data_IF_334169419672
#
_entry.id   IF_334169419672
#
_cell.length_a   1.000
_cell.length_b   1.000
_cell.length_c   1.000
_cell.angle_alpha   90.00
_cell.angle_beta   90.00
_cell.angle_gamma   90.00
#
_symmetry.space_group_name_H-M   'P 1'
#
loop_
_entity.id
_entity.type
_entity.pdbx_description
1 polymer ?
#
# COMPACT_ATOMS: atom_id res chain seq x y z
N UNK A 1 -13.10 10.26 -29.34
CA UNK A 1 -12.28 8.83 -30.51
C UNK A 1 -10.08 8.75 -29.49
N UNK A 2 -9.74 9.97 -29.49
CA UNK A 2 -8.55 9.67 -28.44
C UNK A 2 -8.29 8.78 -27.46
N UNK A 3 -10.06 8.73 -26.75
CA UNK A 3 -10.13 8.34 -25.42
C UNK A 3 -9.78 6.07 -25.62
N UNK A 4 -10.71 6.12 -26.63
CA UNK A 4 -10.66 4.86 -27.12
C UNK A 4 -9.64 4.37 -27.32
N UNK A 5 -8.96 5.00 -28.20
CA UNK A 5 -7.74 5.03 -28.41
C UNK A 5 -6.36 4.48 -27.50
N UNK A 6 -6.88 5.58 -26.76
CA UNK A 6 -5.85 5.43 -25.53
C UNK A 6 -6.14 4.26 -24.26
N UNK A 7 -7.47 3.73 -24.26
CA UNK A 7 -7.97 2.23 -23.66
C UNK A 7 -7.61 1.13 -24.53
N UNK A 8 -7.35 1.34 -25.86
CA UNK A 8 -6.99 -0.13 -26.22
C UNK A 8 -5.22 -0.23 -26.42
N UNK A 9 -4.49 0.87 -26.00
CA UNK A 9 -3.84 0.55 -26.03
C UNK A 9 -2.98 0.09 -24.60
N UNK A 10 -3.64 0.43 -23.31
CA UNK A 10 -3.44 0.01 -22.08
C UNK A 10 -3.32 -1.88 -22.40
N UNK A 11 -1.72 -2.40 -22.11
CA UNK A 11 -1.98 -3.34 -21.52
C UNK A 11 -3.17 -4.09 -20.16
N UNK A 12 -3.26 -4.85 -20.73
CA UNK A 12 -4.67 -6.07 -19.93
C UNK A 12 -3.81 -6.15 -18.74
N UNK A 13 -4.45 -4.94 -17.61
CA UNK A 13 -4.13 -4.95 -16.54
C UNK A 13 -4.56 -6.70 -15.76
N UNK A 14 -3.20 -7.06 -15.47
CA UNK A 14 -2.95 -8.32 -14.96
C UNK A 14 -3.67 -9.08 -14.10
N UNK A 15 -4.03 -7.70 -12.72
CA UNK A 15 -4.87 -7.75 -11.67
C UNK A 15 -5.42 -6.69 -11.24
N UNK A 16 -6.57 -6.31 -12.25
CA UNK A 16 -7.77 -5.33 -12.36
C UNK A 16 -8.14 -5.13 -10.59
N UNK A 17 -8.52 -3.82 -10.34
CA UNK A 17 -8.77 -3.62 -8.80
C UNK A 17 -10.12 -3.96 -9.07
N UNK A 18 -10.96 -4.90 -7.95
CA UNK A 18 -12.70 -5.06 -8.55
C UNK A 18 -13.54 -3.49 -7.94
N UNK A 19 -14.36 -3.42 -8.55
CA UNK A 19 -15.24 -2.58 -8.23
C UNK A 19 -16.04 -2.35 -7.39
N UNK A 20 -16.31 -0.94 -6.64
CA UNK A 20 -17.16 -0.22 -5.67
C UNK A 20 -16.11 -0.02 -4.82
N UNK A 21 -14.86 0.79 -5.46
CA UNK A 21 -14.12 1.35 -4.23
C UNK A 21 -14.36 2.68 -4.91
N UNK A 22 -14.32 3.49 -3.82
CA UNK A 22 -13.88 5.26 -4.06
C UNK A 22 -12.68 5.51 -5.12
N UNK A 23 -12.70 6.82 -5.57
CA UNK A 23 -10.95 7.30 -6.21
C UNK A 23 -9.98 7.38 -5.28
N UNK A 24 -9.89 7.58 -4.11
CA UNK A 24 -9.37 7.56 -2.62
C UNK A 24 -8.62 6.24 -2.64
N UNK A 25 -9.57 5.08 -2.63
CA UNK A 25 -9.15 3.42 -2.34
C UNK A 25 -8.67 2.90 -3.81
N UNK A 26 -9.05 3.35 -4.74
CA UNK A 26 -8.62 2.87 -5.91
C UNK A 26 -6.85 3.52 -5.95
N UNK A 27 -6.67 4.34 -6.19
CA UNK A 27 -5.46 5.30 -6.37
C UNK A 27 -4.38 4.40 -5.12
N UNK A 28 -4.43 4.29 -3.79
CA UNK A 28 -3.67 3.60 -2.47
C UNK A 28 -3.26 2.22 -2.96
N UNK A 29 -4.60 1.51 -3.11
CA UNK A 29 -4.18 0.32 -3.62
C UNK A 29 -3.46 0.10 -5.21
N UNK A 30 -3.50 1.16 -6.35
CA UNK A 30 -2.41 0.80 -7.30
C UNK A 30 -1.44 1.06 -7.33
N UNK A 31 -1.04 2.29 -6.54
CA UNK A 31 0.36 2.94 -5.77
C UNK A 31 1.24 1.97 -5.02
N UNK A 32 0.40 1.14 -4.58
CA UNK A 32 1.12 -0.30 -3.47
C UNK A 32 1.62 -1.08 -4.41
N UNK A 33 0.56 -1.98 -5.17
CA UNK A 33 0.76 -2.23 -6.24
C UNK A 33 2.30 -2.47 -7.44
N UNK A 34 2.05 -1.14 -7.64
CA UNK A 34 2.61 -0.67 -8.57
C UNK A 34 4.25 -0.04 -7.99
N UNK A 35 4.24 -0.64 -6.34
CA UNK A 35 5.53 -0.14 -5.90
C UNK A 35 6.00 1.84 -5.54
N UNK A 36 4.88 2.50 -6.20
CA UNK A 36 4.77 4.04 -6.11
C UNK A 36 3.76 4.87 -4.82
N UNK A 37 3.81 3.66 -4.00
CA UNK A 37 2.89 4.23 -2.70
C UNK A 37 3.99 5.23 -2.23
N UNK A 38 5.21 5.58 -1.86
CA UNK A 38 6.11 6.19 -1.25
C UNK A 38 6.51 6.84 -2.42
N UNK A 39 5.72 8.12 -2.59
CA UNK A 39 6.71 9.02 -3.98
C UNK A 39 7.84 9.70 -3.57
N UNK A 40 9.11 9.66 -4.37
CA UNK A 40 9.85 10.50 -4.24
C UNK A 40 9.54 11.99 -2.95
N UNK A 41 8.64 13.13 -3.47
CA UNK A 41 8.38 13.86 -2.95
C UNK A 41 7.84 13.95 -1.30
N UNK A 42 7.51 12.79 -0.92
CA UNK A 42 6.55 12.32 0.26
C UNK A 42 8.37 11.52 0.81
N UNK A 43 8.93 11.20 0.13
CA UNK A 43 10.33 10.48 1.00
C UNK A 43 11.23 12.03 0.89
N UNK A 44 11.59 13.25 0.15
CA UNK A 44 12.19 14.03 0.36
C UNK A 44 11.66 15.11 1.60
N UNK A 45 10.19 14.90 1.39
CA UNK A 45 9.53 15.54 3.03
C UNK A 45 9.97 14.73 4.21
N UNK A 46 10.68 13.81 4.32
CA UNK A 46 11.02 12.84 5.30
C UNK A 46 12.71 13.97 5.82
N UNK A 47 13.11 14.46 4.73
CA UNK A 47 14.93 14.66 4.46
C UNK A 47 15.15 16.26 4.67
N UNK A 48 13.92 17.16 4.82
CA UNK A 48 14.30 18.22 4.59
C UNK A 48 13.71 18.90 6.27
N UNK A 49 15.13 19.25 6.66
CA UNK A 49 15.43 20.79 7.73
C UNK A 49 17.23 20.66 8.00
N UNK A 50 17.11 22.06 7.84
CA UNK A 50 18.38 22.67 8.11
C UNK A 50 19.70 22.51 7.49
N UNK A 51 20.18 23.51 7.01
CA UNK A 51 21.12 23.61 6.53
C UNK A 51 22.26 23.09 6.26
N UNK A 52 22.59 22.18 5.29
CA UNK A 52 23.76 21.77 4.77
C UNK A 52 23.91 20.76 5.38
N UNK A 53 23.74 20.03 5.79
CA UNK A 53 24.07 18.45 5.82
C UNK A 53 23.44 17.33 4.49
N UNK A 54 24.14 16.76 3.59
CA UNK A 54 23.60 16.10 2.97
C UNK A 54 22.98 14.63 2.91
N UNK A 55 22.93 14.22 3.99
CA UNK A 55 22.00 12.70 4.39
C UNK A 55 20.87 12.91 4.69
N UNK A 56 19.75 12.49 4.16
CA UNK A 56 18.76 11.95 2.98
C UNK A 56 18.24 10.70 4.71
N UNK A 57 17.39 10.73 5.55
CA UNK A 57 16.73 10.20 6.94
C UNK A 57 15.77 9.32 6.67
N UNK A 58 16.28 8.15 5.83
CA UNK A 58 14.76 7.39 5.25
C UNK A 58 14.58 6.07 6.21
N UNK A 59 14.64 6.38 7.78
CA UNK A 59 14.29 5.79 8.99
C UNK A 59 13.02 5.84 9.32
N UNK A 60 12.28 5.12 9.22
CA UNK A 60 10.94 4.73 9.74
C UNK A 60 10.95 5.47 11.21
N UNK A 61 10.20 6.28 11.66
CA UNK A 61 10.25 7.23 13.14
C UNK A 61 9.30 6.13 13.99
N UNK A 62 8.75 5.87 13.15
CA UNK A 62 7.41 4.63 14.24
C UNK A 62 7.96 3.28 14.84
N UNK A 63 9.11 3.12 14.31
CA UNK A 63 9.65 1.51 14.62
C UNK A 63 10.72 1.83 15.84
N UNK A 64 10.77 1.17 16.53
CA UNK A 64 11.98 1.29 17.41
C UNK A 64 13.00 0.76 16.69
N UNK A 65 12.62 -0.18 15.82
CA UNK A 65 13.80 -1.04 15.30
C UNK A 65 14.83 0.03 14.42
N UNK A 66 14.36 1.23 14.00
CA UNK A 66 14.76 2.14 12.69
C UNK A 66 14.72 1.23 11.20
N UNK A 67 14.05 1.32 10.65
CA UNK A 67 13.65 0.08 9.31
C UNK A 67 13.84 1.32 8.03
N UNK A 68 14.18 1.31 7.04
CA UNK A 68 13.81 1.73 5.71
C UNK A 68 12.44 1.94 5.34
N UNK A 69 11.98 3.08 5.19
CA UNK A 69 10.76 3.29 5.21
C UNK A 69 10.64 3.47 3.74
N UNK A 70 10.20 2.26 3.35
CA UNK A 70 9.59 1.34 2.05
C UNK A 70 8.15 1.15 2.14
N UNK A 71 7.50 0.66 1.08
CA UNK A 71 5.92 0.21 1.25
C UNK A 71 6.31 -1.67 1.92
N UNK A 72 7.60 -1.99 1.67
CA UNK A 72 7.41 -3.31 1.98
C UNK A 72 7.77 -3.37 3.78
N UNK A 73 8.33 -2.14 4.29
CA UNK A 73 8.67 -1.94 5.45
C UNK A 73 7.19 -1.82 5.87
N UNK A 74 6.56 -1.06 5.90
CA UNK A 74 4.94 -0.34 6.27
C UNK A 74 4.26 -1.59 6.39
N UNK A 75 4.18 -2.22 5.47
CA UNK A 75 3.09 -3.55 4.93
C UNK A 75 3.27 -4.59 5.71
N UNK A 76 4.56 -5.28 6.15
CA UNK A 76 4.83 -6.14 6.33
C UNK A 76 5.85 -6.13 7.50
N UNK A 77 6.78 -5.46 8.17
CA UNK A 77 8.19 -5.30 8.81
C UNK A 77 7.94 -4.85 9.83
N UNK A 78 7.05 -3.57 10.05
CA UNK A 78 7.23 -2.45 10.99
C UNK A 78 6.44 -2.75 11.81
N UNK A 79 7.64 -3.24 13.30
CA UNK A 79 6.50 -3.96 14.59
C UNK A 79 5.57 -2.99 14.86
N UNK A 80 5.69 -1.38 15.12
CA UNK A 80 4.54 -0.62 15.84
C UNK A 80 3.38 -0.34 14.80
N UNK A 81 3.36 -1.04 13.49
CA UNK A 81 2.27 -1.53 12.66
C UNK A 81 1.36 -2.89 12.79
N UNK A 82 2.30 -4.02 13.44
CA UNK A 82 1.95 -5.45 13.70
C UNK A 82 0.49 -5.17 13.92
N UNK A 83 0.19 -4.81 15.04
CA UNK A 83 -1.67 -4.67 15.89
C UNK A 83 -2.38 -4.44 14.33
N UNK A 84 -2.36 -3.41 13.97
CA UNK A 84 -2.88 -3.12 12.91
C UNK A 84 -2.95 -4.06 11.94
N UNK A 85 -2.22 -4.90 11.23
CA UNK A 85 -2.42 -5.83 10.46
C UNK A 85 -3.09 -7.01 10.85
N UNK A 86 -3.16 -7.15 12.24
CA UNK A 86 -3.57 -8.08 12.87
C UNK A 86 -4.91 -8.16 12.88
N UNK A 87 -5.70 -6.88 13.27
CA UNK A 87 -6.98 -6.08 13.64
C UNK A 87 -7.68 -6.16 12.06
N UNK A 88 -6.57 -6.23 11.18
CA UNK A 88 -7.18 -5.89 9.51
C UNK A 88 -7.31 -7.33 8.99
N UNK A 89 -6.69 -8.62 9.30
CA UNK A 89 -6.96 -9.72 8.99
C UNK A 89 -7.51 -10.61 9.91
N UNK A 90 -7.81 -10.13 10.56
CA UNK A 90 -9.08 -10.59 11.71
C UNK A 90 -10.58 -10.95 11.24
N UNK A 91 -10.64 -9.86 9.96
CA UNK A 91 -12.13 -9.91 9.36
C UNK A 91 -11.87 -10.91 8.41
N UNK A 92 -10.13 -11.54 8.12
CA UNK A 92 -10.47 -12.43 7.07
C UNK A 92 -10.40 -14.10 7.64
N UNK A 93 -11.16 -14.65 6.86
CA UNK A 93 -11.12 -16.24 7.03
C UNK A 93 -9.82 -16.83 6.73
N UNK A 94 -9.41 -17.71 7.94
CA UNK A 94 -8.43 -18.11 7.89
C UNK A 94 -7.39 -18.70 6.27
N UNK A 95 -8.11 -18.96 5.47
CA UNK A 95 -7.75 -19.34 4.01
C UNK A 95 -7.57 -17.93 3.38
N UNK A 96 -7.90 -17.20 3.41
CA UNK A 96 -7.99 -15.55 3.08
C UNK A 96 -6.76 -14.76 4.09
N UNK A 97 -5.93 -15.16 4.83
CA UNK A 97 -5.29 -14.44 4.83
C UNK A 97 -4.21 -14.41 4.33
N UNK A 98 -3.51 -12.82 3.74
CA UNK A 98 -2.38 -13.02 2.90
C UNK A 98 -1.01 -13.54 3.71
N UNK A 99 -0.73 -14.13 2.50
CA UNK A 99 1.30 -14.48 2.69
C UNK A 99 1.99 -13.66 1.98
N UNK A 100 2.24 -13.14 2.45
CA UNK A 100 3.73 -12.16 1.48
C UNK A 100 2.74 -11.38 0.35
N UNK A 101 3.02 -10.42 -0.55
CA UNK A 101 2.38 -10.13 -1.66
C UNK A 101 0.98 -10.31 -1.84
N UNK A 102 0.55 -11.68 -1.78
CA UNK A 102 -1.03 -12.12 -1.76
C UNK A 102 -2.02 -10.77 -0.87
N UNK A 103 -1.63 -9.80 -0.20
CA UNK A 103 -1.89 -8.62 0.10
C UNK A 103 -2.41 -7.61 -0.38
N UNK A 104 -1.53 -7.32 -1.74
CA UNK A 104 -1.09 -6.08 -2.24
C UNK A 104 -1.76 -6.85 -3.87
N UNK A 105 -1.81 -8.30 -4.17
CA UNK A 105 -1.69 -9.24 -5.16
C UNK A 105 -2.97 -9.96 -4.96
N UNK A 106 -4.01 -10.17 -4.65
CA UNK A 106 -5.09 -11.18 -4.31
C UNK A 106 -5.34 -11.89 -5.63
N UNK A 107 -5.07 -13.19 -5.76
CA UNK A 107 -5.03 -14.15 -7.06
C UNK A 107 -6.66 -14.98 -6.16
N UNK A 108 -7.53 -15.39 -7.53
CA UNK A 108 -8.45 -15.96 -7.50
C UNK A 108 -9.65 -15.31 -7.62
N UNK A 109 -10.97 -15.39 -7.16
CA UNK A 109 -12.20 -15.14 -7.40
C UNK A 109 -12.48 -13.56 -6.79
N UNK A 110 -13.62 -12.67 -7.80
CA UNK A 110 -13.49 -11.32 -7.65
C UNK A 110 -14.09 -10.98 -5.77
N UNK A 111 -14.81 -11.61 -5.40
CA UNK A 111 -15.25 -11.50 -4.17
C UNK A 111 -14.37 -11.77 -3.19
N UNK A 112 -13.45 -13.21 -3.16
CA UNK A 112 -12.19 -13.25 -2.54
C UNK A 112 -11.25 -11.82 -2.40
N UNK A 113 -11.07 -11.47 -3.84
CA UNK A 113 -10.11 -10.66 -3.83
C UNK A 113 -10.58 -9.31 -3.52
N UNK A 114 -11.84 -9.23 -3.15
CA UNK A 114 -12.35 -7.92 -2.48
C UNK A 114 -12.67 -7.86 -1.12
N UNK A 115 -12.37 -9.15 -0.28
CA UNK A 115 -12.20 -9.19 0.91
C UNK A 115 -11.20 -8.63 1.32
N UNK A 116 -9.52 -9.55 0.64
CA UNK A 116 -8.23 -9.16 0.55
C UNK A 116 -8.04 -7.60 0.61
N UNK A 117 -8.89 -6.75 0.02
CA UNK A 117 -8.36 -5.52 -0.63
C UNK A 117 -9.10 -4.78 0.30
N UNK A 118 -10.07 -5.27 0.77
CA UNK A 118 -10.79 -4.33 1.61
C UNK A 118 -10.39 -4.64 3.39
N UNK A 119 -9.69 -5.82 3.45
CA UNK A 119 -8.76 -5.58 4.73
C UNK A 119 -7.45 -4.97 4.54
N UNK A 120 -6.99 -4.81 3.37
CA UNK A 120 -5.50 -3.95 3.35
C UNK A 120 -5.97 -2.23 2.94
N UNK A 121 -7.24 -2.35 2.80
CA UNK A 121 -7.99 -0.60 3.27
C UNK A 121 -7.95 -0.35 4.23
N UNK A 122 -8.63 -1.04 5.43
CA UNK A 122 -8.88 -0.95 6.35
C UNK A 122 -7.49 -0.62 7.46
N UNK A 123 -6.60 -1.39 7.24
CA UNK A 123 -5.06 -1.42 7.40
C UNK A 123 -4.28 0.01 6.82
N UNK A 124 -4.71 0.39 5.92
CA UNK A 124 -4.40 1.79 5.35
C UNK A 124 -5.12 3.04 6.20
N UNK A 125 -6.43 2.75 6.31
CA UNK A 125 -7.20 3.72 7.14
C UNK A 125 -7.01 4.05 8.49
N UNK A 126 -6.73 2.83 9.45
CA UNK A 126 -6.75 3.01 10.93
C UNK A 126 -5.11 3.31 11.15
N UNK A 127 -4.25 2.45 10.47
CA UNK A 127 -3.20 3.11 10.84
C UNK A 127 -2.57 3.83 10.47
N UNK A 128 -3.34 5.00 9.75
CA UNK A 128 -2.51 6.71 9.35
C UNK A 128 -1.24 6.40 8.03
N UNK A 129 -0.95 5.10 8.03
CA UNK A 129 0.05 4.75 6.49
C UNK A 129 -0.27 5.88 4.98
N UNK A 130 -1.76 6.07 5.17
CA UNK A 130 -2.03 6.55 4.04
C UNK A 130 -1.54 8.38 3.93
N UNK A 131 -0.79 8.25 4.90
CA UNK A 131 -0.12 9.79 5.04
C UNK A 131 0.92 9.95 4.15
N UNK A 132 1.72 8.72 4.03
CA UNK A 132 2.81 8.27 3.10
C UNK A 132 2.52 7.53 1.68
N UNK A 133 1.36 7.56 1.56
CA UNK A 133 0.90 6.62 -0.01
C UNK A 133 -0.11 7.44 -0.55
#
# INVERSE_FOLDING_TARGET
>A
ERKLYLKGLLLTIEDPIPQGYTRWENVRSRRIRTGTALTPARKATFTKKEEGNEDIDHMCKKCIAGGLLTTTHMLWVCKSLEKFRQDAWASLTSEAKPRNEAWTHPKGQAQHRKQILDSLIRFIRTSGVHQFI
#
